data_IF_425481136485
#
_entry.id   IF_425481136485
#
_cell.length_a   1.000
_cell.length_b   1.000
_cell.length_c   1.000
_cell.angle_alpha   90.00
_cell.angle_beta   90.00
_cell.angle_gamma   90.00
#
_symmetry.space_group_name_H-M   'P 1'
#
loop_
_entity.id
_entity.type
_entity.pdbx_description
1 polymer ?
#
# COMPACT_ATOMS: atom_id res chain seq x y z
N UNK A 1 19.78 29.36 -47.03
CA UNK A 1 20.01 27.87 -46.34
C UNK A 1 19.75 27.73 -45.17
N UNK A 2 19.06 29.04 -44.31
CA UNK A 2 18.93 28.29 -42.82
C UNK A 2 18.18 27.74 -42.70
N UNK A 3 16.82 27.93 -43.70
CA UNK A 3 15.16 27.38 -43.74
C UNK A 3 15.52 26.10 -43.97
N UNK A 4 16.52 25.59 -44.67
CA UNK A 4 16.41 24.19 -45.20
C UNK A 4 17.13 23.22 -44.37
N UNK A 5 17.67 23.88 -43.51
CA UNK A 5 18.51 23.18 -42.23
C UNK A 5 17.27 22.91 -40.92
N UNK A 6 16.49 23.95 -40.89
CA UNK A 6 15.65 23.96 -39.74
C UNK A 6 14.49 22.91 -40.28
N UNK A 7 13.82 23.02 -41.89
CA UNK A 7 13.32 22.34 -42.01
C UNK A 7 13.33 20.28 -41.79
N UNK A 8 15.00 20.06 -42.23
CA UNK A 8 15.04 19.46 -42.09
C UNK A 8 15.82 18.19 -40.58
N UNK A 9 15.93 19.47 -39.59
CA UNK A 9 16.38 18.65 -37.96
C UNK A 9 14.67 19.00 -37.98
N UNK A 10 13.38 19.58 -38.20
CA UNK A 10 12.24 18.78 -38.13
C UNK A 10 11.60 17.88 -38.39
N UNK A 11 11.91 17.51 -39.50
CA UNK A 11 11.66 15.98 -40.50
C UNK A 11 12.46 15.42 -39.62
N UNK A 12 13.75 14.97 -38.80
CA UNK A 12 14.56 14.41 -37.81
C UNK A 12 13.85 14.26 -36.62
N UNK A 13 13.35 14.73 -35.79
CA UNK A 13 12.80 15.08 -34.51
C UNK A 13 11.73 14.73 -34.95
N UNK A 14 10.81 14.74 -35.87
CA UNK A 14 9.33 14.11 -36.06
C UNK A 14 9.99 12.54 -36.64
N UNK A 15 10.95 12.39 -36.82
CA UNK A 15 10.90 10.49 -37.38
C UNK A 15 11.67 9.90 -36.17
N UNK A 16 12.13 10.67 -35.05
CA UNK A 16 12.83 10.07 -33.65
C UNK A 16 11.65 10.02 -32.90
N UNK A 17 10.84 10.61 -32.66
CA UNK A 17 9.52 11.23 -31.75
C UNK A 17 8.75 10.15 -32.56
N UNK A 18 8.46 9.37 -34.16
CA UNK A 18 7.22 8.79 -34.06
C UNK A 18 7.69 7.16 -33.81
N UNK A 19 8.95 7.04 -34.15
CA UNK A 19 9.46 5.97 -33.76
C UNK A 19 9.74 5.30 -32.46
N UNK A 20 9.93 6.43 -31.43
CA UNK A 20 10.07 5.89 -29.89
C UNK A 20 8.76 6.07 -29.16
N UNK A 21 8.05 7.08 -29.79
CA UNK A 21 6.70 6.91 -29.02
C UNK A 21 5.52 6.01 -29.14
N UNK A 22 5.33 4.81 -29.73
CA UNK A 22 4.51 3.83 -29.90
C UNK A 22 5.40 2.89 -29.04
N UNK A 23 6.90 2.69 -28.60
CA UNK A 23 7.37 1.95 -27.70
C UNK A 23 7.56 2.16 -26.28
N UNK A 24 7.50 3.71 -25.96
CA UNK A 24 7.16 4.34 -24.83
C UNK A 24 5.78 4.22 -24.59
N UNK A 25 4.92 4.48 -25.39
CA UNK A 25 3.54 4.28 -24.93
C UNK A 25 3.22 3.09 -24.85
N UNK A 26 3.85 1.65 -25.63
CA UNK A 26 3.49 0.41 -25.13
C UNK A 26 3.97 -0.30 -23.52
N UNK A 27 4.94 0.93 -23.42
CA UNK A 27 5.74 0.24 -21.81
C UNK A 27 5.01 1.20 -20.76
N UNK A 28 4.31 2.08 -21.49
CA UNK A 28 3.65 2.89 -19.86
C UNK A 28 2.21 2.35 -20.17
N UNK A 29 1.84 2.05 -21.27
CA UNK A 29 0.22 1.49 -20.75
C UNK A 29 0.26 -0.02 -21.63
N UNK A 30 1.24 -0.67 -21.53
CA UNK A 30 0.86 -1.75 -21.98
C UNK A 30 0.99 -3.19 -20.56
N UNK A 31 1.63 -2.50 -19.20
CA UNK A 31 0.84 -3.21 -17.70
C UNK A 31 -0.61 -2.53 -17.98
N UNK A 32 -2.07 -2.35 -18.04
CA UNK A 32 -2.95 -2.69 -17.44
C UNK A 32 -2.37 -3.02 -15.99
N UNK A 33 -1.85 -2.34 -15.49
CA UNK A 33 -1.77 -2.62 -13.92
C UNK A 33 -3.10 -2.88 -12.90
N UNK A 34 -3.51 -4.03 -13.38
CA UNK A 34 -4.72 -4.62 -12.39
C UNK A 34 -4.24 -4.61 -11.21
N UNK A 35 -4.55 -3.11 -10.59
CA UNK A 35 -4.18 -2.77 -9.44
C UNK A 35 -4.35 -3.98 -8.14
N UNK A 36 -5.31 -5.12 -8.76
CA UNK A 36 -6.02 -6.38 -7.72
C UNK A 36 -5.12 -7.44 -7.93
N UNK A 37 -3.74 -7.56 -9.11
CA UNK A 37 -3.16 -8.63 -9.29
C UNK A 37 -1.87 -7.79 -8.68
N UNK A 38 -1.20 -7.09 -8.64
CA UNK A 38 -0.45 -6.03 -8.20
C UNK A 38 -0.55 -6.39 -6.62
N UNK A 39 -1.45 -6.07 -6.19
CA UNK A 39 -2.70 -5.96 -4.41
C UNK A 39 -2.40 -7.33 -4.40
N UNK A 40 -2.50 -8.34 -4.88
CA UNK A 40 -2.60 -10.01 -4.50
C UNK A 40 -1.31 -10.62 -5.00
N UNK A 41 0.29 -10.00 -5.68
CA UNK A 41 1.33 -10.41 -5.26
C UNK A 41 1.63 -10.22 -3.99
N UNK A 42 1.48 -8.69 -3.87
CA UNK A 42 2.01 -8.33 -2.45
C UNK A 42 1.18 -8.97 -1.44
N UNK A 43 -0.19 -9.08 -1.45
CA UNK A 43 -0.37 -10.39 -0.22
C UNK A 43 -0.28 -11.84 -0.04
N UNK A 44 0.50 -12.15 -1.68
CA UNK A 44 0.95 -13.19 -1.38
C UNK A 44 2.46 -13.51 -0.92
N UNK A 45 3.01 -12.51 -0.85
CA UNK A 45 4.59 -12.34 -0.35
C UNK A 45 4.08 -11.78 1.26
N UNK A 46 3.66 -13.18 1.94
CA UNK A 46 3.35 -13.08 3.51
C UNK A 46 4.88 -12.81 4.18
N UNK A 47 5.79 -11.21 3.93
CA UNK A 47 6.75 -11.13 5.09
C UNK A 47 5.89 -11.15 6.20
N UNK A 48 6.61 -11.94 7.22
CA UNK A 48 6.46 -11.60 8.79
C UNK A 48 6.27 -10.18 8.92
N UNK A 49 5.60 -9.49 10.23
CA UNK A 49 5.60 -8.10 10.72
C UNK A 49 7.34 -7.96 10.97
N UNK A 50 7.70 -8.83 11.56
CA UNK A 50 8.80 -8.91 12.54
C UNK A 50 9.71 -8.51 11.33
N UNK A 51 9.66 -9.19 10.06
CA UNK A 51 10.79 -8.96 8.80
C UNK A 51 11.00 -7.38 8.45
N UNK A 52 9.98 -7.14 8.29
CA UNK A 52 9.76 -5.34 7.67
C UNK A 52 10.62 -5.02 8.89
N UNK A 53 9.87 -4.86 10.26
CA UNK A 53 10.19 -3.80 11.44
C UNK A 53 11.90 -4.19 11.62
N UNK A 54 12.71 -5.38 11.30
CA UNK A 54 14.10 -5.48 11.67
C UNK A 54 14.59 -5.00 10.13
N UNK A 55 14.26 -5.09 9.11
CA UNK A 55 14.68 -4.41 7.76
C UNK A 55 14.38 -2.68 8.04
N UNK A 56 13.47 -1.98 8.94
CA UNK A 56 13.36 -0.49 9.13
C UNK A 56 14.51 -0.28 10.35
N UNK A 57 13.98 -1.02 11.19
CA UNK A 57 15.42 -0.48 12.38
C UNK A 57 16.49 -0.57 11.42
N UNK A 58 16.91 -1.28 10.66
CA UNK A 58 18.39 -1.49 9.73
C UNK A 58 18.56 -0.20 9.11
N UNK A 59 17.39 0.16 8.23
CA UNK A 59 17.45 1.38 7.41
C UNK A 59 17.62 2.66 8.19
N UNK A 60 17.22 2.31 9.74
CA UNK A 60 18.06 3.73 10.60
C UNK A 60 19.22 3.96 11.19
N UNK A 61 20.04 1.89 10.90
CA UNK A 61 21.20 2.14 11.68
C UNK A 61 22.08 2.59 10.04
N UNK A 62 21.96 2.74 9.22
CA UNK A 62 22.23 3.04 8.18
C UNK A 62 22.41 4.44 7.83
N UNK A 63 20.80 5.16 8.62
CA UNK A 63 20.87 6.78 8.32
C UNK A 63 21.96 7.33 9.29
N UNK A 64 21.77 6.53 10.42
CA UNK A 64 22.86 7.04 11.36
C UNK A 64 24.76 7.47 11.28
N UNK A 65 24.64 5.89 10.53
CA UNK A 65 26.05 5.93 10.07
C UNK A 65 26.19 6.94 8.79
N UNK A 66 25.51 7.30 8.06
CA UNK A 66 25.82 8.43 6.99
C UNK A 66 25.60 9.79 7.43
N UNK A 67 24.60 10.17 8.33
CA UNK A 67 24.29 11.55 8.70
C UNK A 67 24.87 11.79 10.20
N UNK A 68 25.05 10.97 11.15
CA UNK A 68 25.21 11.27 12.55
C UNK A 68 27.03 11.04 12.34
N UNK A 69 27.58 9.85 11.68
CA UNK A 69 29.24 9.56 11.78
C UNK A 69 29.43 9.95 10.69
N UNK A 70 29.06 10.08 9.70
CA UNK A 70 29.73 10.29 8.34
C UNK A 70 29.81 12.00 8.04
N UNK A 71 28.33 12.56 7.33
CA UNK A 71 28.47 13.82 6.57
C UNK A 71 28.36 14.96 7.43
N UNK A 72 27.00 15.01 7.82
CA UNK A 72 26.61 16.04 8.57
C UNK A 72 26.85 16.13 10.56
N UNK A 73 27.64 15.72 11.73
CA UNK A 73 27.43 15.22 12.54
C UNK A 73 26.20 15.71 13.28
N UNK A 74 25.54 15.05 12.48
CA UNK A 74 23.81 15.39 13.39
C UNK A 74 23.74 14.72 14.42
N UNK A 75 22.82 14.70 15.70
CA UNK A 75 22.46 14.15 16.41
C UNK A 75 21.55 13.11 16.44
N UNK A 76 22.00 12.03 16.84
CA UNK A 76 21.16 10.38 16.38
C UNK A 76 19.58 10.66 16.60
N UNK A 77 19.21 11.73 17.58
CA UNK A 77 17.40 11.69 17.48
C UNK A 77 17.05 12.83 16.38
N UNK A 78 17.62 13.79 15.61
CA UNK A 78 17.73 14.42 14.98
C UNK A 78 17.92 13.63 13.07
N UNK A 79 18.87 12.76 13.34
CA UNK A 79 19.12 11.84 12.09
C UNK A 79 17.77 11.01 12.13
N UNK A 80 17.62 10.05 13.37
CA UNK A 80 16.31 9.12 13.10
C UNK A 80 14.78 10.16 12.76
N UNK A 81 14.92 11.30 12.98
CA UNK A 81 13.80 12.40 13.13
C UNK A 81 13.74 12.53 11.37
N UNK A 82 14.83 13.25 10.95
CA UNK A 82 14.96 13.60 9.52
C UNK A 82 14.19 12.20 8.40
N UNK A 83 15.30 11.27 8.70
CA UNK A 83 14.86 9.79 8.50
C UNK A 83 13.54 9.71 7.70
N UNK A 84 12.63 9.39 9.25
CA UNK A 84 11.12 8.91 9.86
C UNK A 84 10.20 9.72 8.95
N UNK A 85 10.28 11.18 9.62
CA UNK A 85 9.23 12.30 8.46
C UNK A 85 9.57 12.15 7.35
N UNK A 86 10.89 12.25 6.45
CA UNK A 86 10.71 12.18 4.60
C UNK A 86 10.33 11.32 4.39
N UNK A 87 10.31 9.73 4.88
CA UNK A 87 10.52 8.59 4.19
C UNK A 87 8.28 8.58 4.63
N UNK A 88 8.48 9.47 5.87
CA UNK A 88 6.48 9.28 5.49
C UNK A 88 5.38 10.76 5.09
N UNK A 89 6.30 11.29 4.04
CA UNK A 89 6.42 12.31 2.79
C UNK A 89 5.91 13.30 3.88
N UNK A 90 6.39 13.44 5.52
CA UNK A 90 5.65 14.53 5.59
C UNK A 90 6.59 15.98 5.82
N UNK A 91 7.68 15.91 5.90
CA UNK A 91 9.00 16.15 5.32
C UNK A 91 8.68 17.67 5.60
N UNK A 92 9.04 18.43 6.94
CA UNK A 92 9.27 19.34 7.60
C UNK A 92 10.43 20.68 7.27
N UNK A 93 11.14 19.49 6.56
CA UNK A 93 12.39 20.42 6.04
C UNK A 93 13.33 21.24 6.91
N UNK A 94 13.29 20.99 7.52
CA UNK A 94 14.17 21.54 9.33
C UNK A 94 15.93 20.99 9.28
N UNK A 95 15.59 19.87 8.51
CA UNK A 95 17.02 18.58 8.37
C UNK A 95 17.05 18.55 6.61
N UNK A 96 17.91 18.53 6.26
CA UNK A 96 17.95 18.46 4.82
C UNK A 96 19.66 18.03 4.54
N UNK A 97 20.04 17.39 3.22
CA UNK A 97 21.46 17.37 2.88
C UNK A 97 21.63 18.91 1.78
N UNK A 98 22.52 18.98 2.05
CA UNK A 98 23.12 20.39 1.82
C UNK A 98 23.14 20.55 0.13
N UNK A 99 22.41 21.47 -0.62
CA UNK A 99 22.21 21.31 -1.86
C UNK A 99 23.61 21.62 -2.62
N UNK A 100 24.60 21.93 -2.65
CA UNK A 100 25.94 22.19 -2.48
C UNK A 100 26.84 21.45 -3.39
N UNK A 101 26.34 20.03 -2.57
CA UNK A 101 26.76 19.03 -2.58
C UNK A 101 26.21 17.87 -3.42
N UNK A 102 26.08 17.64 -4.93
CA UNK A 102 26.04 16.60 -5.52
C UNK A 102 26.02 15.59 -5.05
N UNK A 103 26.76 14.81 -4.77
CA UNK A 103 26.99 13.22 -4.14
C UNK A 103 25.99 13.49 -3.00
N UNK A 104 26.08 14.30 -1.99
CA UNK A 104 24.93 14.13 -0.47
C UNK A 104 23.62 13.96 -0.89
N UNK A 105 23.22 14.89 -2.15
CA UNK A 105 21.81 14.89 -2.98
C UNK A 105 21.69 13.50 -3.11
N UNK A 106 22.58 13.34 -3.94
CA UNK A 106 22.13 11.93 -4.84
C UNK A 106 21.70 10.45 -3.84
N UNK A 107 22.89 10.61 -2.81
CA UNK A 107 22.89 9.56 -1.75
C UNK A 107 21.07 9.95 -0.86
N UNK A 108 21.06 10.75 -0.41
CA UNK A 108 19.79 11.42 0.24
C UNK A 108 18.62 10.73 -0.60
N UNK A 109 18.32 10.91 -1.72
CA UNK A 109 17.29 10.75 -3.00
C UNK A 109 16.86 8.87 -2.89
N UNK A 110 18.58 8.07 -2.52
CA UNK A 110 18.60 6.59 -2.71
C UNK A 110 18.16 5.93 -1.81
N UNK A 111 18.70 6.94 -0.37
CA UNK A 111 18.03 6.55 1.05
C UNK A 111 17.20 6.31 1.22
N UNK A 112 16.17 7.71 0.74
CA UNK A 112 14.77 8.07 1.28
C UNK A 112 13.92 6.91 0.22
N UNK A 113 14.19 6.79 -0.63
CA UNK A 113 13.68 6.01 -1.63
C UNK A 113 13.34 4.62 -1.61
N UNK A 114 14.42 4.19 -0.83
CA UNK A 114 14.16 2.58 -0.39
C UNK A 114 13.43 2.63 1.47
N UNK A 115 13.32 3.67 1.97
CA UNK A 115 12.59 4.06 3.20
C UNK A 115 11.41 4.34 2.80
N UNK A 116 10.81 4.78 1.78
CA UNK A 116 9.56 4.88 1.20
C UNK A 116 9.10 3.22 1.24
N UNK A 117 9.74 2.62 0.28
CA UNK A 117 9.71 1.34 -0.24
C UNK A 117 9.22 0.13 1.34
N UNK A 118 10.20 0.56 2.31
CA UNK A 118 9.84 -0.03 3.30
C UNK A 118 8.62 0.15 4.04
N UNK A 119 8.50 1.37 4.25
CA UNK A 119 7.26 2.43 4.96
C UNK A 119 6.07 2.07 4.62
N UNK A 120 5.85 1.95 3.08
CA UNK A 120 4.64 1.48 2.00
C UNK A 120 4.09 -0.23 2.63
N UNK A 121 5.16 -1.00 2.67
CA UNK A 121 5.29 -2.50 2.76
C UNK A 121 4.90 -2.47 4.39
N UNK A 122 5.26 -1.95 5.20
CA UNK A 122 4.87 -1.86 6.61
C UNK A 122 3.00 -1.23 6.82
N UNK A 123 3.08 -0.56 6.26
CA UNK A 123 1.40 0.21 5.78
C UNK A 123 0.33 -0.89 5.13
N UNK A 124 1.00 -1.42 3.97
CA UNK A 124 0.10 -2.33 3.75
C UNK A 124 0.04 -3.60 4.56
N UNK A 125 1.16 -4.38 5.36
CA UNK A 125 0.84 -5.19 6.24
C UNK A 125 0.24 -5.16 7.55
N UNK A 126 0.08 -3.84 7.56
CA UNK A 126 -0.86 -3.16 8.74
C UNK A 126 -2.77 -2.75 8.67
N UNK A 127 -2.72 -2.44 7.00
CA UNK A 127 -3.85 -2.69 6.53
C UNK A 127 -4.48 -3.86 6.57
N UNK A 128 -3.83 -5.04 5.66
CA UNK A 128 -4.33 -6.24 5.70
C UNK A 128 -4.45 -6.65 7.11
N UNK A 129 -3.50 -6.28 8.44
CA UNK A 129 -3.91 -6.70 9.35
C UNK A 129 -4.93 -6.54 9.96
N UNK A 130 -5.54 -5.32 10.07
CA UNK A 130 -6.87 -4.42 10.88
C UNK A 130 -7.88 -5.16 10.15
N UNK A 131 -7.96 -5.06 8.67
CA UNK A 131 -9.01 -5.64 7.39
C UNK A 131 -9.24 -7.31 7.87
N UNK A 132 -8.61 -7.86 8.28
CA UNK A 132 -8.53 -9.04 8.50
C UNK A 132 -9.11 -9.20 10.26
N UNK A 133 -8.55 -8.72 11.08
CA UNK A 133 -9.15 -8.01 12.22
C UNK A 133 -10.28 -8.22 12.50
N UNK A 134 -10.73 -6.69 11.32
CA UNK A 134 -12.25 -6.62 11.47
C UNK A 134 -13.44 -7.62 10.95
N UNK A 135 -12.73 -8.21 10.10
CA UNK A 135 -13.40 -8.96 9.54
C UNK A 135 -13.84 -10.43 9.90
N UNK A 136 -12.91 -10.71 11.06
CA UNK A 136 -13.26 -11.88 12.27
C UNK A 136 -13.93 -11.16 13.02
N UNK A 137 -14.06 -10.04 13.50
CA UNK A 137 -14.86 -10.01 14.40
C UNK A 137 -16.17 -9.28 14.01
N UNK A 138 -16.24 -8.50 13.21
CA UNK A 138 -17.71 -8.63 12.31
C UNK A 138 -18.42 -9.52 11.68
N UNK A 139 -17.65 -10.80 11.29
CA UNK A 139 -18.03 -11.71 10.83
C UNK A 139 -18.63 -13.10 12.34
N UNK A 140 -18.00 -12.93 13.52
CA UNK A 140 -18.20 -13.37 14.48
C UNK A 140 -19.81 -13.35 15.04
N UNK A 141 -19.82 -11.81 14.85
CA UNK A 141 -21.04 -11.24 15.31
C UNK A 141 -22.12 -11.34 14.11
N UNK A 142 -22.03 -11.60 12.95
CA UNK A 142 -22.84 -11.44 11.93
C UNK A 142 -23.44 -13.40 12.27
N UNK A 143 -22.31 -13.93 12.41
CA UNK A 143 -22.46 -15.75 12.23
C UNK A 143 -23.67 -15.94 13.77
N UNK A 144 -22.87 -15.47 14.92
CA UNK A 144 -23.85 -15.28 16.30
C UNK A 144 -25.73 -14.95 15.83
N UNK A 145 -25.61 -13.73 15.21
CA UNK A 145 -26.94 -13.19 15.03
C UNK A 145 -27.54 -14.23 13.92
N UNK A 146 -27.03 -14.88 12.63
CA UNK A 146 -27.85 -15.58 12.12
C UNK A 146 -28.49 -16.79 12.78
N UNK A 147 -26.91 -17.33 13.22
CA UNK A 147 -27.95 -18.95 13.82
C UNK A 147 -29.03 -18.25 15.06
N UNK A 148 -28.96 -17.76 15.83
CA UNK A 148 -30.08 -16.74 16.79
C UNK A 148 -31.47 -16.33 15.70
N UNK A 149 -31.27 -15.66 14.66
CA UNK A 149 -32.37 -15.57 14.16
C UNK A 149 -33.11 -16.91 13.12
N UNK A 150 -32.21 -18.08 12.73
CA UNK A 150 -32.16 -19.33 12.36
C UNK A 150 -33.41 -19.90 13.50
N UNK A 151 -32.85 -19.99 14.61
CA UNK A 151 -33.56 -20.65 15.80
C UNK A 151 -34.81 -19.80 16.09
N UNK A 152 -34.90 -18.95 16.11
CA UNK A 152 -35.93 -17.90 16.41
C UNK A 152 -37.30 -18.17 15.09
N UNK A 153 -36.73 -18.12 13.90
CA UNK A 153 -37.61 -18.75 12.86
C UNK A 153 -38.32 -20.00 12.81
N UNK A 154 -37.16 -21.04 13.11
CA UNK A 154 -37.77 -22.36 13.38
C UNK A 154 -38.29 -22.49 14.30
N UNK A 155 -38.19 -22.04 15.90
CA UNK A 155 -39.21 -21.69 16.66
C UNK A 155 -40.86 -21.69 16.14
N UNK A 156 -40.74 -20.36 15.48
CA UNK A 156 -41.71 -19.53 15.35
C UNK A 156 -42.81 -20.59 14.27
N UNK A 157 -41.33 -21.34 12.84
CA UNK A 157 -42.50 -22.00 12.77
C UNK A 157 -42.92 -23.38 13.03
N UNK A 158 -42.26 -23.74 14.34
CA UNK A 158 -43.16 -24.93 14.96
C UNK A 158 -44.34 -25.02 15.95
N UNK A 159 -44.38 -23.50 16.32
CA UNK A 159 -45.78 -22.58 17.14
C UNK A 159 -46.90 -22.94 15.96
N UNK A 160 -46.70 -22.30 14.67
CA UNK A 160 -47.83 -21.82 14.09
C UNK A 160 -48.64 -23.33 13.54
N UNK A 161 -47.40 -24.06 13.12
CA UNK A 161 -48.05 -25.80 12.40
C UNK A 161 -49.11 -26.16 13.91
N UNK A 162 -48.53 -26.19 14.94
CA UNK A 162 -48.97 -26.58 16.32
C UNK A 162 -50.34 -26.50 16.66
N UNK A 163 -50.51 -25.12 16.25
CA UNK A 163 -51.53 -24.41 16.32
C UNK A 163 -53.06 -24.74 15.34
N UNK A 164 -52.36 -24.69 13.96
CA UNK A 164 -53.07 -25.63 12.83
C UNK A 164 -53.05 -26.88 13.33
N UNK A 165 -52.85 -27.99 13.84
CA UNK A 165 -53.30 -29.37 13.98
C UNK A 165 -53.95 -28.98 15.52
N UNK A 166 -54.06 -28.42 16.28
CA UNK A 166 -54.85 -28.57 17.53
C UNK A 166 -56.45 -27.71 16.90
N UNK A 167 -55.83 -26.70 15.80
CA UNK A 167 -57.93 -25.78 15.57
C UNK A 167 -58.11 -27.12 14.87
N UNK A 168 -57.68 -27.78 13.56
CA UNK A 168 -58.53 -29.17 13.12
C UNK A 168 -59.16 -30.25 14.07
N UNK A 169 -58.15 -30.68 14.80
CA UNK A 169 -58.67 -31.57 16.17
C UNK A 169 -60.10 -31.08 16.47
N UNK A 170 -60.37 -29.79 17.03
CA UNK A 170 -61.20 -29.20 17.60
C UNK A 170 -62.81 -29.21 16.29
N UNK A 171 -62.44 -29.52 15.51
CA UNK A 171 -63.50 -29.20 14.79
C UNK A 171 -63.80 -30.59 14.27
N UNK A 172 -63.64 -31.78 14.75
CA UNK A 172 -63.76 -32.68 14.23
C UNK A 172 -64.75 -33.49 15.03
N UNK A 173 -64.95 -32.86 16.15
CA UNK A 173 -66.12 -33.19 17.32
C UNK A 173 -67.51 -32.33 17.24
#
# INVERSE_FOLDING_TARGET
MLFSVYANLGRLVTHFCCQYWPIIISKIFGKEHNKDEDFDVLKTQRLPLSSILTLLIFHQCVGLGIYSFGIKNWPIVSTVYFSITTMATSGFGDYHPDTDSWPETIIAILYISIGIVLLSALFLTLALYYQTFLYIEFKGIFVQLYDKLLLWKRCNKVGDNGIVEKGVAKNLH
#
